data_IF_951436467483
#
_entry.id   IF_951436467483
#
_cell.length_a   1.000
_cell.length_b   1.000
_cell.length_c   1.000
_cell.angle_alpha   90.00
_cell.angle_beta   90.00
_cell.angle_gamma   90.00
#
_symmetry.space_group_name_H-M   'P 1'
#
loop_
_entity.id
_entity.type
_entity.pdbx_description
1 polymer ?
#
# COMPACT_ATOMS: atom_id res chain seq x y z
N UNK A 1 -19.19 -6.69 -2.81
CA UNK A 1 -18.34 -7.13 -4.09
C UNK A 1 -16.74 -7.32 -3.80
N UNK A 2 -15.83 -8.15 -3.75
CA UNK A 2 -14.75 -8.23 -2.99
C UNK A 2 -13.55 -8.47 -4.03
N UNK A 3 -14.40 -8.92 -5.23
CA UNK A 3 -13.51 -9.09 -6.81
C UNK A 3 -13.02 -8.30 -7.74
N UNK A 4 -13.40 -6.41 -7.58
CA UNK A 4 -13.18 -5.66 -8.32
C UNK A 4 -12.22 -4.91 -8.11
N UNK A 5 -11.09 -4.77 -9.24
CA UNK A 5 -9.68 -3.87 -8.94
C UNK A 5 -10.17 -2.54 -8.74
N UNK A 6 -9.66 -1.34 -7.79
CA UNK A 6 -9.45 -0.46 -8.08
C UNK A 6 -8.42 0.15 -7.65
N UNK A 7 -7.87 0.84 -8.52
CA UNK A 7 -6.61 1.71 -8.39
C UNK A 7 -6.69 2.34 -7.06
N UNK A 8 -5.56 2.34 -6.50
CA UNK A 8 -5.03 3.29 -5.17
C UNK A 8 -3.84 3.27 -4.57
N UNK A 9 -3.55 4.69 -4.51
CA UNK A 9 -2.25 5.02 -4.06
C UNK A 9 -2.17 5.60 -3.03
N UNK A 10 -0.52 5.30 -1.89
CA UNK A 10 -0.63 5.40 -0.48
C UNK A 10 0.96 5.31 -0.59
N UNK A 11 1.54 6.18 0.58
CA UNK A 11 2.64 6.57 1.08
C UNK A 11 3.20 5.85 2.24
N UNK A 12 4.22 5.04 1.93
CA UNK A 12 4.72 4.75 3.22
C UNK A 12 5.99 5.51 3.36
N UNK A 13 5.93 5.84 4.63
CA UNK A 13 7.35 6.56 5.65
C UNK A 13 8.38 5.22 5.64
N UNK A 14 9.56 5.11 5.83
CA UNK A 14 10.41 4.73 6.32
C UNK A 14 10.42 3.74 7.54
N UNK A 15 9.49 4.18 8.46
CA UNK A 15 9.39 3.44 9.53
C UNK A 15 8.52 2.21 9.08
N UNK A 16 7.31 2.17 8.16
CA UNK A 16 6.17 1.27 7.25
C UNK A 16 7.26 0.58 5.94
N UNK A 17 8.55 0.67 6.06
CA UNK A 17 8.93 -0.28 4.86
C UNK A 17 8.79 -1.67 5.13
N UNK A 18 8.60 -2.52 6.10
CA UNK A 18 8.44 -3.67 6.38
C UNK A 18 7.14 -4.29 6.06
N UNK A 19 6.14 -3.42 5.13
CA UNK A 19 4.56 -3.56 4.87
C UNK A 19 5.26 -3.58 2.91
N UNK A 20 5.69 -3.52 2.57
CA UNK A 20 6.39 -3.63 1.47
C UNK A 20 6.47 -4.46 0.45
N UNK A 21 6.55 -5.64 1.27
CA UNK A 21 6.41 -6.86 1.01
C UNK A 21 5.42 -7.81 1.06
N UNK A 22 4.16 -7.14 1.88
CA UNK A 22 2.99 -7.53 1.97
C UNK A 22 1.73 -6.57 0.87
N UNK A 23 2.63 -5.50 0.69
CA UNK A 23 1.82 -4.72 -0.10
C UNK A 23 2.02 -4.85 -1.66
N UNK A 24 3.06 -5.81 -2.22
CA UNK A 24 3.79 -6.65 -3.57
C UNK A 24 2.65 -8.34 -3.60
N UNK A 25 2.37 -8.42 -2.42
CA UNK A 25 1.54 -9.70 -2.66
C UNK A 25 0.33 -9.76 -2.39
N UNK A 26 -0.69 -8.27 -2.12
CA UNK A 26 -1.66 -8.35 -1.74
C UNK A 26 -2.26 -7.45 -2.84
N UNK A 27 -1.53 -6.68 -3.79
CA UNK A 27 -2.00 -5.94 -4.94
C UNK A 27 -1.01 -5.81 -6.33
N UNK A 28 -1.84 -5.03 -7.38
CA UNK A 28 -0.72 -5.07 -8.44
C UNK A 28 -0.16 -3.88 -8.46
N UNK A 29 1.48 -3.75 -8.05
CA UNK A 29 1.56 -2.87 -8.14
C UNK A 29 2.00 -1.77 -9.55
N UNK A 30 1.27 -0.58 -9.85
CA UNK A 30 1.47 -0.43 -11.36
C UNK A 30 2.40 0.65 -11.52
N UNK A 31 3.13 1.69 -9.71
CA UNK A 31 4.17 2.60 -10.15
C UNK A 31 4.48 2.56 -8.77
N UNK A 32 5.67 2.87 -9.17
CA UNK A 32 6.46 3.50 -7.54
C UNK A 32 7.54 4.64 -7.56
N UNK A 33 7.43 5.82 -6.67
CA UNK A 33 7.83 6.47 -6.55
C UNK A 33 8.79 6.81 -5.09
N UNK A 34 10.10 6.72 -5.32
CA UNK A 34 10.99 6.74 -4.04
C UNK A 34 10.47 9.02 -3.95
N UNK A 35 10.44 9.15 -2.74
CA UNK A 35 10.73 10.61 -1.97
C UNK A 35 11.91 10.95 -1.76
N UNK A 36 12.08 12.27 -1.88
CA UNK A 36 13.17 13.04 -1.16
C UNK A 36 13.59 12.63 0.30
N UNK A 37 12.67 13.03 1.01
CA UNK A 37 12.12 12.58 1.94
C UNK A 37 12.41 10.58 2.82
N UNK A 38 13.03 10.08 1.90
CA UNK A 38 12.94 8.67 1.91
C UNK A 38 11.60 7.82 1.98
N UNK A 39 9.95 8.47 2.06
CA UNK A 39 9.37 7.54 1.82
C UNK A 39 9.22 7.85 0.11
N UNK A 40 7.91 6.12 -0.11
CA UNK A 40 7.78 5.70 -0.90
C UNK A 40 6.18 5.96 -1.59
N UNK A 41 5.75 6.38 -2.22
CA UNK A 41 4.75 6.22 -3.01
C UNK A 41 4.58 5.46 -3.70
N UNK A 42 3.42 4.48 -3.75
CA UNK A 42 2.59 3.47 -4.47
C UNK A 42 1.63 3.14 -5.21
N UNK A 43 1.15 3.18 -6.36
CA UNK A 43 -0.01 3.17 -6.86
C UNK A 43 -0.16 1.49 -7.32
N UNK A 44 -1.51 0.86 -6.90
CA UNK A 44 -1.76 -0.31 -7.09
C UNK A 44 -3.09 -0.59 -6.87
N UNK A 45 -3.62 -1.84 -8.17
CA UNK A 45 -4.40 -1.97 -8.46
C UNK A 45 -5.07 -3.51 -7.57
N UNK A 46 -6.15 -3.23 -6.63
CA UNK A 46 -6.38 -3.95 -5.33
C UNK A 46 -7.98 -4.44 -5.16
N UNK A 47 -8.18 -5.46 -4.81
CA UNK A 47 -9.83 -5.05 -4.42
C UNK A 47 -10.36 -4.66 -3.23
N UNK A 48 -11.48 -4.20 -2.88
CA UNK A 48 -11.59 -3.76 -1.78
C UNK A 48 -11.39 -4.14 -0.64
N UNK A 49 -11.28 -5.51 -0.49
CA UNK A 49 -11.08 -6.55 0.64
C UNK A 49 -9.50 -6.34 1.05
N UNK A 50 -8.63 -6.28 -0.21
CA UNK A 50 -7.15 -5.90 0.00
C UNK A 50 -6.86 -4.81 0.80
N UNK A 51 -7.78 -3.54 -0.16
CA UNK A 51 -7.38 -2.32 0.39
C UNK A 51 -7.60 -2.21 1.99
N UNK A 52 -8.96 -2.54 2.42
CA UNK A 52 -9.17 -2.38 3.81
C UNK A 52 -8.35 -3.07 5.03
N UNK A 53 -7.61 -4.12 4.19
CA UNK A 53 -6.36 -4.62 4.82
C UNK A 53 -4.75 -3.71 5.08
N UNK A 54 -4.66 -3.72 3.86
CA UNK A 54 -3.65 -2.81 3.35
C UNK A 54 -3.31 -1.04 4.90
N UNK A 55 -4.83 -0.41 4.57
CA UNK A 55 -5.31 0.54 5.95
C UNK A 55 -5.24 0.48 7.03
N UNK A 56 -5.95 -1.46 7.26
CA UNK A 56 -5.71 -1.45 8.68
C UNK A 56 -4.13 -1.83 9.21
N UNK A 57 -3.41 -1.84 8.45
CA UNK A 57 -1.92 -2.39 8.54
C UNK A 57 -1.14 -0.99 8.95
N UNK A 58 -1.19 0.01 8.02
CA UNK A 58 -0.84 1.36 8.10
C UNK A 58 -1.18 2.17 9.41
N UNK A 59 -2.44 2.27 9.43
CA UNK A 59 -3.13 2.54 10.58
C UNK A 59 -2.99 2.46 12.51
N UNK A 60 -2.51 0.80 12.26
CA UNK A 60 -2.07 0.20 13.25
C UNK A 60 -0.58 0.30 13.87
N UNK A 61 0.25 0.93 12.69
CA UNK A 61 2.02 1.24 13.09
C UNK A 61 1.89 2.40 13.80
N UNK A 62 0.94 3.43 13.35
CA UNK A 62 1.16 5.03 14.01
C UNK A 62 0.83 5.25 15.45
N UNK A 63 0.12 3.80 15.93
CA UNK A 63 0.27 4.07 17.45
C UNK A 63 1.08 3.03 18.24
#
# INVERSE_FOLDING_TARGET
MSGELETTTLTLTPAQFGLVDWIYRNGDVVSRVDNEDGSVTISLNATHSSRQEIESRLHRKNN
#
